data_IF_482351751918
#
_entry.id   IF_482351751918
#
_cell.length_a   1.000
_cell.length_b   1.000
_cell.length_c   1.000
_cell.angle_alpha   90.00
_cell.angle_beta   90.00
_cell.angle_gamma   90.00
#
_symmetry.space_group_name_H-M   'P 1'
#
loop_
_entity.id
_entity.type
_entity.pdbx_description
1 polymer ?
#
# COMPACT_ATOMS: atom_id res chain seq x y z
N UNK A 1 -2.60 -7.07 -2.84
CA UNK A 1 -1.78 -6.20 -2.97
C UNK A 1 -0.46 -6.50 -2.41
N UNK A 2 -0.73 -6.21 -0.94
CA UNK A 2 0.04 -6.54 0.13
C UNK A 2 0.64 -7.87 0.34
N UNK A 3 -0.21 -8.90 0.43
CA UNK A 3 0.06 -10.07 0.31
C UNK A 3 1.18 -10.46 -0.77
N UNK A 4 0.77 -9.71 -1.93
CA UNK A 4 1.69 -10.65 -3.05
C UNK A 4 3.20 -9.77 -2.86
N UNK A 5 3.10 -8.31 -2.38
CA UNK A 5 4.40 -8.01 -2.27
C UNK A 5 5.13 -8.74 -1.29
N UNK A 6 4.11 -8.72 0.25
CA UNK A 6 4.96 -9.25 1.06
C UNK A 6 5.76 -11.09 0.61
N UNK A 7 5.07 -11.87 0.07
CA UNK A 7 5.33 -12.81 -0.39
C UNK A 7 6.55 -12.86 -1.30
N UNK A 8 6.80 -11.75 -2.32
CA UNK A 8 7.72 -11.51 -3.36
C UNK A 8 9.21 -10.81 -2.50
N UNK A 9 9.01 -10.36 -1.75
CA UNK A 9 9.88 -9.51 -1.02
C UNK A 9 10.27 -10.97 0.01
N UNK A 10 9.56 -11.53 0.35
CA UNK A 10 10.50 -13.07 1.03
C UNK A 10 11.15 -13.69 0.42
N UNK A 11 10.28 -14.29 -0.84
CA UNK A 11 11.41 -14.33 -1.98
C UNK A 11 12.56 -13.87 -2.47
N UNK A 12 12.47 -12.86 -2.18
CA UNK A 12 14.12 -12.17 -2.40
C UNK A 12 15.10 -11.83 -1.50
N UNK A 13 14.45 -12.37 0.20
CA UNK A 13 15.47 -12.44 1.05
C UNK A 13 14.98 -11.46 2.32
N UNK A 14 13.93 -11.10 2.06
CA UNK A 14 13.88 -10.22 3.33
C UNK A 14 12.96 -10.79 4.22
N UNK A 15 12.91 -10.40 5.68
CA UNK A 15 12.08 -10.87 6.67
C UNK A 15 11.26 -9.92 6.32
N UNK A 16 9.80 -10.22 6.38
CA UNK A 16 8.59 -9.78 6.43
C UNK A 16 7.54 -9.03 7.58
N UNK A 17 7.86 -8.60 8.05
CA UNK A 17 6.47 -7.68 9.03
C UNK A 17 5.49 -7.54 8.24
N UNK A 18 3.63 -8.03 8.59
CA UNK A 18 2.50 -7.81 7.94
C UNK A 18 1.38 -7.25 9.21
N UNK A 19 0.94 -6.07 8.89
CA UNK A 19 -0.53 -5.54 9.42
C UNK A 19 -1.34 -6.80 8.73
N UNK A 20 -2.80 -6.77 9.15
CA UNK A 20 -3.93 -6.88 9.21
C UNK A 20 -5.01 -6.98 10.00
N UNK A 21 -6.31 -6.97 10.31
CA UNK A 21 -7.59 -6.77 10.75
C UNK A 21 -7.22 -8.33 11.60
N UNK A 22 -8.13 -8.12 12.74
CA UNK A 22 -8.02 -9.35 13.63
C UNK A 22 -8.91 -10.58 13.24
N UNK A 23 -9.71 -9.96 11.89
CA UNK A 23 -11.03 -10.65 11.58
C UNK A 23 -10.37 -11.43 10.65
N UNK A 24 -9.28 -11.03 9.69
CA UNK A 24 -8.57 -11.21 8.67
C UNK A 24 -7.09 -12.94 9.28
N UNK A 25 -7.17 -12.98 10.44
CA UNK A 25 -6.22 -13.90 10.76
C UNK A 25 -5.72 -15.12 10.29
N UNK A 26 -7.23 -15.66 9.42
CA UNK A 26 -6.85 -17.12 8.65
C UNK A 26 -5.83 -16.48 6.94
N UNK A 27 -5.96 -15.53 6.60
CA UNK A 27 -5.63 -15.23 5.46
C UNK A 27 -3.98 -14.52 5.83
N UNK A 28 -4.03 -13.88 7.14
CA UNK A 28 -2.24 -13.80 7.81
C UNK A 28 -1.74 -14.92 7.55
N UNK A 29 -2.04 -15.67 8.17
CA UNK A 29 -1.69 -17.29 8.82
C UNK A 29 -1.15 -17.62 7.25
N UNK A 30 -1.82 -17.79 6.70
CA UNK A 30 -1.68 -18.43 4.56
C UNK A 30 -0.18 -17.27 4.28
N UNK A 31 -0.19 -15.86 4.64
CA UNK A 31 0.79 -15.53 4.13
C UNK A 31 1.95 -15.85 4.98
N UNK A 32 2.25 -15.71 6.51
CA UNK A 32 3.18 -16.55 7.19
C UNK A 32 3.40 -17.77 6.54
N UNK A 33 3.16 -18.43 6.58
CA UNK A 33 3.04 -20.06 6.04
C UNK A 33 4.45 -19.84 4.64
N UNK A 34 3.44 -19.03 3.34
CA UNK A 34 4.51 -18.18 2.39
C UNK A 34 5.62 -17.96 2.52
N UNK A 35 5.70 -17.05 3.37
CA UNK A 35 7.61 -16.57 3.72
C UNK A 35 8.26 -17.73 4.43
N UNK A 36 7.91 -18.34 5.66
CA UNK A 36 8.49 -19.91 5.76
C UNK A 36 8.62 -20.84 4.72
N UNK A 37 7.66 -20.77 3.53
CA UNK A 37 8.15 -21.55 2.66
C UNK A 37 9.95 -21.04 1.64
N UNK A 38 9.57 -19.58 1.73
CA UNK A 38 10.61 -18.88 1.22
C UNK A 38 12.19 -18.98 1.83
N UNK A 39 11.97 -19.89 3.42
CA UNK A 39 12.92 -19.65 4.26
C UNK A 39 13.33 -18.69 4.65
N UNK A 40 11.98 -17.41 5.30
CA UNK A 40 12.43 -15.99 6.08
C UNK A 40 11.26 -16.18 7.07
N UNK A 41 11.80 -15.26 8.15
CA UNK A 41 11.20 -14.78 8.82
C UNK A 41 9.63 -13.79 8.92
N UNK A 42 8.91 -14.36 9.57
CA UNK A 42 7.81 -13.57 8.89
C UNK A 42 6.96 -12.98 10.34
N UNK A 43 6.24 -12.34 10.54
CA UNK A 43 5.72 -11.58 11.63
C UNK A 43 4.44 -11.05 11.37
N UNK A 44 3.14 -11.32 12.15
CA UNK A 44 2.27 -10.93 11.72
C UNK A 44 1.42 -10.33 12.83
N UNK A 45 1.24 -8.98 12.71
CA UNK A 45 0.78 -7.55 13.98
C UNK A 45 -0.95 -7.70 13.82
N UNK A 46 -1.59 -8.10 14.19
CA UNK A 46 -3.28 -7.66 14.39
C UNK A 46 -3.28 -6.29 14.79
N UNK A 47 -3.79 -5.45 13.97
CA UNK A 47 -4.62 -3.96 14.92
C UNK A 47 -5.40 -3.46 14.02
N UNK A 48 -5.72 -2.27 14.42
CA UNK A 48 -6.32 -0.96 13.23
C UNK A 48 -5.64 0.05 13.28
N UNK A 49 -4.95 0.47 11.59
CA UNK A 49 -4.31 1.43 11.48
C UNK A 49 -4.72 2.92 11.64
N UNK A 50 -6.50 2.95 12.00
CA UNK A 50 -7.06 4.48 12.57
C UNK A 50 -6.61 4.95 14.04
N UNK A 51 -5.87 3.87 14.28
CA UNK A 51 -4.96 4.24 15.82
C UNK A 51 -3.66 4.46 16.04
N UNK A 52 -3.27 5.93 16.64
CA UNK A 52 -2.10 6.56 15.96
C UNK A 52 -1.41 5.16 17.08
N UNK A 53 -1.56 5.40 18.41
CA UNK A 53 -0.77 4.46 19.06
C UNK A 53 -0.77 3.04 18.73
N UNK A 54 -1.45 2.46 18.30
CA UNK A 54 -0.97 1.15 17.49
C UNK A 54 -0.19 1.36 16.25
N UNK A 55 -0.25 2.02 14.93
CA UNK A 55 0.63 2.57 14.48
C UNK A 55 2.17 2.22 14.70
N UNK A 56 2.58 3.40 15.56
CA UNK A 56 3.76 3.85 16.58
C UNK A 56 4.00 2.45 17.33
N UNK A 57 3.35 1.31 17.78
CA UNK A 57 3.63 -0.06 18.73
C UNK A 57 3.63 -0.89 17.30
N UNK A 58 3.23 -0.86 16.34
CA UNK A 58 3.29 -1.99 15.16
C UNK A 58 4.50 -1.77 14.59
N UNK A 59 5.14 -0.46 14.08
CA UNK A 59 6.36 -0.22 13.87
C UNK A 59 7.65 -0.74 15.34
N UNK A 60 7.54 -0.44 16.56
CA UNK A 60 8.32 -0.98 17.25
C UNK A 60 8.31 -1.99 17.14
N UNK A 61 7.19 -2.77 17.23
CA UNK A 61 7.35 -4.18 17.40
C UNK A 61 7.95 -5.17 16.27
N UNK A 62 7.78 -4.60 14.90
CA UNK A 62 8.18 -5.17 13.63
C UNK A 62 9.49 -5.49 13.63
N UNK A 63 10.01 -4.00 14.08
CA UNK A 63 12.09 -3.35 14.48
C UNK A 63 12.28 -4.55 15.48
N UNK A 64 11.85 -4.88 16.59
CA UNK A 64 12.23 -5.84 18.01
C UNK A 64 12.48 -7.19 16.81
N UNK A 65 11.04 -7.58 16.12
CA UNK A 65 11.11 -9.00 16.48
C UNK A 65 12.08 -9.48 14.87
N UNK A 66 12.28 -8.35 13.69
CA UNK A 66 13.36 -8.57 12.96
C UNK A 66 14.20 -8.33 12.85
N UNK A 67 15.00 -7.44 14.10
CA UNK A 67 16.30 -6.84 13.95
C UNK A 67 16.17 -5.67 13.99
N UNK A 68 15.63 -4.78 12.63
CA UNK A 68 15.70 -3.92 11.86
C UNK A 68 14.40 -3.63 11.34
N UNK A 69 14.56 -2.07 10.56
CA UNK A 69 13.90 -1.95 9.06
C UNK A 69 14.50 -1.20 8.16
N UNK A 70 14.52 -1.65 6.74
CA UNK A 70 14.83 -1.45 5.69
C UNK A 70 14.15 -0.82 4.84
N UNK A 71 12.93 -1.65 4.82
CA UNK A 71 11.89 -1.36 3.65
C UNK A 71 10.24 -0.88 4.48
N UNK A 72 9.93 0.07 4.26
CA UNK A 72 8.51 0.32 4.32
C UNK A 72 7.52 0.89 3.64
N UNK A 73 6.60 -0.56 4.03
CA UNK A 73 5.28 -0.28 2.30
C UNK A 73 4.21 0.01 3.31
N UNK A 74 3.71 1.32 2.74
CA UNK A 74 2.38 1.64 3.12
C UNK A 74 1.27 1.63 1.99
N UNK A 75 0.50 0.23 2.04
CA UNK A 75 0.08 -0.44 1.01
C UNK A 75 -1.43 -0.45 1.59
N UNK A 76 -2.04 -0.46 2.94
CA UNK A 76 -3.30 -0.65 3.50
C UNK A 76 -3.91 0.20 2.99
N UNK A 77 -5.32 0.79 2.49
CA UNK A 77 -6.25 1.16 2.48
C UNK A 77 -7.64 0.74 2.43
N UNK A 78 -8.23 1.77 2.52
CA UNK A 78 -10.00 1.66 2.82
C UNK A 78 -10.67 2.45 1.77
N UNK A 79 -11.43 2.05 0.86
CA UNK A 79 -12.35 2.51 0.22
C UNK A 79 -13.65 2.46 -0.24
N UNK A 80 -14.64 3.12 -0.11
CA UNK A 80 -15.83 3.03 -0.01
C UNK A 80 -16.56 3.39 -1.16
N UNK A 81 -17.41 2.74 -1.61
CA UNK A 81 -18.41 3.56 -3.01
C UNK A 81 -19.02 4.44 -2.21
N UNK A 82 -19.40 5.36 -2.91
CA UNK A 82 -20.96 6.43 -2.31
C UNK A 82 -21.28 7.65 -3.64
N UNK A 83 -22.65 6.71 -4.20
CA UNK A 83 -23.15 7.65 -5.13
C UNK A 83 -22.95 9.17 -5.31
N UNK A 84 -23.27 9.61 -4.10
CA UNK A 84 -23.46 11.14 -4.07
C UNK A 84 -22.78 11.51 -2.68
N UNK A 85 -21.73 12.87 -2.68
CA UNK A 85 -20.94 13.16 -2.00
C UNK A 85 -22.08 13.84 -0.54
N UNK A 86 -23.45 13.98 -0.81
CA UNK A 86 -24.32 14.20 0.26
C UNK A 86 -24.61 13.06 0.78
N UNK A 87 -24.42 11.75 0.68
CA UNK A 87 -24.56 10.67 0.94
C UNK A 87 -23.61 10.12 1.96
N UNK A 88 -22.40 10.73 2.18
CA UNK A 88 -20.73 9.97 2.26
C UNK A 88 -21.18 10.81 3.88
N UNK A 89 -21.07 9.86 4.90
CA UNK A 89 -20.81 10.25 6.21
C UNK A 89 -19.86 10.99 6.59
N UNK A 90 -19.52 11.94 7.72
CA UNK A 90 -18.69 12.22 8.27
C UNK A 90 -17.38 10.89 8.80
N UNK A 91 -18.08 10.28 9.47
CA UNK A 91 -17.43 8.65 10.06
C UNK A 91 -16.71 7.61 8.56
N UNK A 92 -17.57 7.88 8.15
CA UNK A 92 -17.01 7.18 6.94
C UNK A 92 -15.50 7.69 6.00
N UNK A 93 -15.79 9.00 5.38
CA UNK A 93 -14.94 9.97 5.30
C UNK A 93 -13.47 10.01 6.17
N UNK A 94 -13.75 10.21 7.80
CA UNK A 94 -12.42 10.55 8.96
C UNK A 94 -12.11 9.07 8.62
N UNK A 95 -12.80 8.02 8.96
CA UNK A 95 -12.05 6.46 8.61
C UNK A 95 -11.46 6.79 7.26
N UNK A 96 -11.68 6.88 6.41
CA UNK A 96 -10.84 7.19 5.03
C UNK A 96 -9.60 7.71 4.88
N UNK A 97 -9.85 9.03 6.01
CA UNK A 97 -8.80 10.10 5.89
C UNK A 97 -7.26 9.12 7.24
N UNK A 98 -8.23 8.76 8.12
CA UNK A 98 -7.49 7.68 9.19
C UNK A 98 -6.50 6.96 8.36
N UNK A 99 -7.36 6.22 7.64
CA UNK A 99 -6.17 4.79 7.18
C UNK A 99 -6.01 5.61 5.79
N UNK A 100 -6.22 6.18 5.26
CA UNK A 100 -5.20 6.02 3.81
C UNK A 100 -4.48 7.44 3.83
N UNK A 101 -4.15 8.23 5.27
CA UNK A 101 -3.79 9.41 5.37
C UNK A 101 -2.52 9.55 6.63
N UNK A 102 -3.82 9.45 7.41
CA UNK A 102 -2.89 9.39 8.84
C UNK A 102 -2.17 8.53 9.28
N UNK A 103 -2.56 7.08 8.95
CA UNK A 103 -1.75 5.88 9.16
C UNK A 103 -0.77 5.91 8.28
N UNK A 104 0.10 5.92 7.56
CA UNK A 104 0.79 6.44 7.07
C UNK A 104 1.73 7.53 7.05
N UNK A 105 1.25 8.54 7.81
CA UNK A 105 1.87 9.88 8.53
C UNK A 105 2.45 8.95 9.90
N UNK A 106 1.98 8.45 10.90
CA UNK A 106 2.23 7.70 11.49
C UNK A 106 2.97 6.83 11.63
N UNK A 107 3.23 5.75 10.25
CA UNK A 107 3.72 4.47 10.19
C UNK A 107 5.37 5.08 9.60
N UNK A 108 5.22 6.37 8.94
CA UNK A 108 6.62 6.93 8.43
C UNK A 108 7.52 7.38 9.90
N UNK A 109 6.23 8.30 10.40
CA UNK A 109 6.89 9.03 11.50
C UNK A 109 7.63 8.29 12.99
N UNK A 110 7.14 6.84 13.09
CA UNK A 110 7.73 5.94 14.10
C UNK A 110 8.67 5.24 13.13
N UNK A 111 8.88 4.97 12.28
CA UNK A 111 9.44 4.38 11.34
C UNK A 111 11.05 5.34 10.74
N UNK A 112 11.25 6.47 10.93
CA UNK A 112 12.02 7.37 10.61
C UNK A 112 13.54 7.19 11.48
N UNK A 113 13.24 6.99 12.67
CA UNK A 113 14.77 6.70 13.43
C UNK A 113 15.52 5.43 13.37
N UNK A 114 14.32 3.91 12.48
CA UNK A 114 14.61 3.04 11.96
C UNK A 114 15.73 3.03 11.31
N UNK A 115 15.23 3.78 9.84
CA UNK A 115 15.53 3.75 8.73
C UNK A 115 16.88 4.52 8.30
N UNK A 116 17.97 3.93 7.94
CA UNK A 116 19.50 3.64 7.67
C UNK A 116 19.51 4.17 6.29
N UNK A 117 20.85 4.96 5.23
CA UNK A 117 21.33 5.22 4.07
C UNK A 117 21.11 3.62 3.40
N UNK A 118 20.52 3.73 2.14
CA UNK A 118 19.49 3.17 1.66
C UNK A 118 18.40 2.39 1.55
N UNK A 119 17.75 2.49 2.89
CA UNK A 119 16.54 2.04 3.31
C UNK A 119 15.13 2.97 2.14
N UNK A 120 14.19 2.07 1.69
CA UNK A 120 13.16 2.57 1.28
C UNK A 120 11.75 2.80 1.89
N UNK A 121 11.15 3.91 1.61
CA UNK A 121 9.81 3.62 1.50
C UNK A 121 8.81 3.43 0.36
N UNK A 122 7.96 3.10 0.08
CA UNK A 122 6.81 2.66 -0.79
C UNK A 122 5.42 2.84 -0.50
N UNK A 123 4.93 3.50 -1.37
CA UNK A 123 3.64 4.13 -0.65
C UNK A 123 2.85 3.27 -2.04
N UNK A 124 1.33 2.89 -2.07
CA UNK A 124 0.37 2.58 -2.63
C UNK A 124 -0.84 3.87 -2.95
N UNK A 125 -0.74 4.05 -3.81
CA UNK A 125 -1.65 5.44 -4.69
C UNK A 125 -2.51 4.52 -5.42
N UNK A 126 -3.11 5.31 -6.48
CA UNK A 126 -3.95 4.72 -7.40
C UNK A 126 -3.86 5.50 -9.50
N UNK A 127 -4.74 4.56 -9.79
CA UNK A 127 -5.24 5.62 -11.27
C UNK A 127 -6.10 6.55 -10.86
N UNK A 128 -6.80 6.31 -9.61
CA UNK A 128 -7.49 7.14 -9.14
C UNK A 128 -7.40 8.64 -8.53
N UNK A 129 -5.96 8.95 -8.43
CA UNK A 129 -5.15 10.16 -8.30
C UNK A 129 -5.20 10.63 -9.42
N UNK A 130 -5.31 10.41 -10.34
CA UNK A 130 -5.28 10.90 -12.01
C UNK A 130 -6.36 11.13 -12.52
N UNK A 131 -6.98 10.20 -12.59
CA UNK A 131 -8.58 10.24 -13.02
C UNK A 131 -9.97 9.51 -12.23
N UNK A 132 -10.30 10.32 -11.20
CA UNK A 132 -10.79 9.74 -9.79
C UNK A 132 -12.31 9.98 -10.82
N UNK A 133 -12.98 8.63 -10.36
CA UNK A 133 -14.22 7.89 -10.60
C UNK A 133 -15.33 8.87 -9.64
N UNK A 134 -16.38 9.16 -9.86
CA UNK A 134 -17.40 10.61 -9.25
C UNK A 134 -17.25 9.57 -7.88
N UNK A 135 -17.80 8.23 -7.38
CA UNK A 135 -18.17 7.67 -6.60
C UNK A 135 -16.98 6.80 -5.80
N UNK A 136 -15.86 7.10 -5.71
CA UNK A 136 -14.83 7.51 -4.89
C UNK A 136 -14.42 8.38 -4.59
N UNK A 137 -15.18 9.79 -3.97
CA UNK A 137 -14.61 10.78 -3.86
C UNK A 137 -13.54 11.13 -2.57
N UNK A 138 -14.01 10.37 -1.68
CA UNK A 138 -12.77 10.51 -0.47
C UNK A 138 -11.32 9.59 -0.89
N UNK A 139 -12.03 8.53 -0.97
CA UNK A 139 -10.68 7.61 -1.53
C UNK A 139 -9.93 8.43 -2.68
N UNK A 140 -10.51 9.24 -3.83
CA UNK A 140 -9.38 9.41 -4.82
C UNK A 140 -8.70 10.59 -4.05
N UNK A 141 -9.30 11.50 -3.07
CA UNK A 141 -8.44 12.59 -2.58
C UNK A 141 -6.98 11.99 -2.05
N UNK A 142 -7.71 10.48 -0.97
CA UNK A 142 -6.28 10.36 -0.49
C UNK A 142 -5.20 9.64 -1.27
N UNK A 143 -5.46 9.29 -2.29
CA UNK A 143 -4.85 8.89 -3.27
C UNK A 143 -3.61 9.84 -4.17
N UNK A 144 -4.47 11.03 -4.37
CA UNK A 144 -3.76 12.12 -4.78
C UNK A 144 -2.93 12.65 -4.02
N UNK A 145 -3.42 12.67 -2.83
CA UNK A 145 -2.62 13.34 -1.25
C UNK A 145 -1.06 12.08 -1.27
N UNK A 146 -1.40 11.12 -1.66
CA UNK A 146 -0.46 10.26 -1.34
C UNK A 146 0.87 10.20 -2.41
N UNK A 147 0.31 10.92 -2.91
CA UNK A 147 1.69 10.99 -4.46
C UNK A 147 2.22 12.19 -4.16
N UNK A 148 1.51 13.59 -3.99
CA UNK A 148 2.20 14.68 -3.04
C UNK A 148 3.12 13.98 -2.33
N UNK A 149 2.10 13.76 -1.24
CA UNK A 149 3.56 13.06 0.07
C UNK A 149 4.43 12.16 -0.53
N UNK A 150 4.73 11.61 -1.04
CA UNK A 150 5.93 10.64 -1.79
C UNK A 150 6.62 11.59 -2.42
N UNK A 151 5.82 12.46 -3.60
CA UNK A 151 7.18 13.49 -4.00
C UNK A 151 8.14 14.58 -2.62
N UNK A 152 6.99 14.94 -1.83
CA UNK A 152 7.53 15.40 -0.69
C UNK A 152 8.48 15.20 0.32
N UNK A 153 8.36 13.46 0.53
CA UNK A 153 9.06 12.82 1.35
C UNK A 153 10.40 12.74 0.52
N UNK A 154 10.33 12.58 -0.26
CA UNK A 154 11.80 11.84 -1.27
C UNK A 154 12.64 13.16 -1.22
N UNK A 155 12.24 14.48 -1.05
CA UNK A 155 13.21 15.71 -1.13
C UNK A 155 13.69 15.79 0.43
N UNK A 156 12.88 15.47 1.17
CA UNK A 156 13.32 15.56 2.69
C UNK A 156 14.35 14.46 3.33
N UNK A 157 14.60 13.14 2.47
CA UNK A 157 14.58 12.56 3.22
C UNK A 157 15.94 11.99 2.06
N UNK A 158 16.17 12.40 0.88
CA UNK A 158 17.38 12.39 0.23
C UNK A 158 18.68 12.57 0.55
N UNK A 159 18.61 13.22 1.45
CA UNK A 159 20.16 13.77 2.30
C UNK A 159 20.54 12.54 3.52
N UNK A 160 19.44 11.98 3.62
CA UNK A 160 19.47 10.77 4.61
C UNK A 160 19.89 9.12 3.73
N UNK A 161 19.71 9.45 2.37
CA UNK A 161 20.04 8.14 1.30
C UNK A 161 18.46 7.39 1.50
N UNK A 162 17.50 8.13 2.06
CA UNK A 162 16.83 7.08 1.90
C UNK A 162 15.75 7.50 0.62
N UNK A 163 15.30 6.51 0.17
CA UNK A 163 14.08 6.80 -1.68
C UNK A 163 12.93 6.41 -0.62
N UNK A 164 11.88 7.24 -1.47
CA UNK A 164 10.81 7.28 -1.48
C UNK A 164 9.88 7.45 -2.45
N UNK A 165 9.38 6.40 -3.24
CA UNK A 165 8.28 6.03 -4.35
C UNK A 165 7.35 5.14 -3.95
N UNK A 166 6.38 5.71 -4.97
CA UNK A 166 4.95 5.24 -5.00
C UNK A 166 4.88 4.46 -6.05
N UNK A 167 3.62 3.37 -6.17
CA UNK A 167 3.03 2.32 -7.15
C UNK A 167 1.35 2.65 -7.30
N UNK A 168 1.09 3.20 -8.89
CA UNK A 168 -0.17 3.90 -8.63
C UNK A 168 -0.67 2.46 -9.71
N UNK A 169 -1.28 1.79 -9.13
CA UNK A 169 -2.31 0.72 -9.91
C UNK A 169 -3.52 0.86 -10.07
N UNK A 170 -3.78 0.68 -11.86
CA UNK A 170 -5.42 0.29 -12.29
C UNK A 170 -6.35 -0.73 -12.14
N UNK A 171 -6.96 -1.02 -12.56
CA UNK A 171 -8.09 -2.20 -12.29
C UNK A 171 -7.28 -3.63 -11.74
N UNK A 172 -6.87 -3.36 -10.26
CA UNK A 172 -6.44 -4.79 -9.84
C UNK A 172 -7.74 -5.65 -9.21
N UNK A 173 -7.44 -6.97 -9.22
CA UNK A 173 -8.40 -7.50 -8.53
C UNK A 173 -7.83 -8.11 -7.43
N UNK A 174 -9.14 -7.59 -6.49
CA UNK A 174 -8.51 -7.88 -4.73
C UNK A 174 -10.12 -7.63 -4.20
N UNK A 175 -9.79 -8.37 -2.49
CA UNK A 175 -10.74 -8.18 -2.04
C UNK A 175 -11.82 -6.59 -1.99
N UNK A 176 -10.73 -5.78 -2.03
CA UNK A 176 -11.27 -4.09 -1.68
C UNK A 176 -12.08 -4.10 -2.75
N UNK A 177 -12.06 -4.71 -3.59
CA UNK A 177 -13.13 -4.04 -4.64
C UNK A 177 -14.44 -4.48 -4.62
N UNK A 178 -15.03 -5.91 -3.54
CA UNK A 178 -15.80 -6.25 -2.92
C UNK A 178 -16.32 -5.44 -1.75
N UNK A 179 -15.25 -5.12 -0.87
CA UNK A 179 -15.56 -4.96 0.43
C UNK A 179 -15.70 -2.89 0.76
N UNK A 180 -15.09 -2.42 -0.89
CA UNK A 180 -14.99 -1.22 -1.15
C UNK A 180 -16.84 -0.71 -1.48
N UNK A 181 -17.60 -1.87 -1.48
CA UNK A 181 -18.83 -1.77 -1.92
C UNK A 181 -19.23 -1.89 -3.41
N UNK A 182 -18.42 -1.91 -3.87
CA UNK A 182 -18.97 -2.25 -5.65
C UNK A 182 -19.71 -3.05 -6.25
N UNK A 183 -21.20 -3.06 -6.92
CA UNK A 183 -21.84 -3.47 -7.23
C UNK A 183 -21.87 -4.86 -7.70
N UNK A 184 -22.25 -5.63 -8.15
CA UNK A 184 -22.05 -6.84 -9.26
C UNK A 184 -21.85 -6.66 -10.49
N UNK A 185 -22.68 -5.92 -10.56
CA UNK A 185 -22.50 -5.21 -12.47
C UNK A 185 -21.04 -4.70 -12.65
N UNK A 186 -20.88 -3.88 -11.53
CA UNK A 186 -19.40 -3.49 -11.45
C UNK A 186 -18.19 -4.64 -11.71
N UNK A 187 -18.73 -5.19 -10.61
CA UNK A 187 -17.62 -6.64 -10.58
C UNK A 187 -17.58 -7.15 -11.83
N UNK A 188 -18.63 -7.63 -12.44
CA UNK A 188 -18.18 -8.80 -13.68
C UNK A 188 -17.70 -7.77 -15.12
N UNK A 189 -17.67 -6.35 -15.11
CA UNK A 189 -17.24 -5.47 -15.82
C UNK A 189 -15.64 -5.11 -15.48
N UNK A 190 -15.36 -5.44 -14.10
CA UNK A 190 -14.23 -4.86 -13.39
C UNK A 190 -12.98 -5.05 -14.52
N UNK A 191 -12.16 -4.02 -14.75
CA UNK A 191 -10.77 -3.91 -15.83
C UNK A 191 -11.20 -4.33 -17.27
N UNK A 192 -12.25 -4.61 -17.58
CA UNK A 192 -12.92 -4.44 -19.11
C UNK A 192 -12.57 -3.92 -20.06
N UNK A 193 -12.53 -2.56 -19.46
CA UNK A 193 -12.10 -1.34 -19.88
C UNK A 193 -10.84 -0.73 -20.55
N UNK A 194 -9.62 -1.43 -19.49
CA UNK A 194 -8.42 -1.53 -19.82
C UNK A 194 -7.91 -1.93 -21.07
N UNK A 195 -6.84 -1.21 -21.54
CA UNK A 195 -6.73 -1.75 -23.02
C UNK A 195 -6.12 -2.84 -22.96
N UNK A 196 -5.51 -3.89 -22.16
CA UNK A 196 -5.10 -5.10 -21.95
C UNK A 196 -6.81 -5.90 -21.74
N UNK A 197 -7.94 -5.48 -21.27
CA UNK A 197 -9.75 -5.85 -21.34
C UNK A 197 -9.82 -6.76 -20.58
N UNK A 198 -8.61 -6.80 -19.05
CA UNK A 198 -8.73 -7.62 -18.32
C UNK A 198 -8.48 -6.78 -17.12
N UNK A 199 -8.96 -6.84 -15.44
CA UNK A 199 -8.23 -6.37 -14.59
C UNK A 199 -6.30 -7.57 -14.16
N UNK A 200 -5.96 -6.59 -13.84
CA UNK A 200 -4.47 -7.14 -13.28
C UNK A 200 -5.00 -7.97 -12.07
N UNK A 201 -3.46 -8.82 -12.19
CA UNK A 201 -3.37 -9.99 -10.42
C UNK A 201 -2.91 -8.77 -9.57
N UNK A 202 -2.66 -9.16 -8.48
CA UNK A 202 -1.95 -8.52 -7.58
C UNK A 202 -0.15 -8.88 -7.42
N UNK A 203 -0.06 -10.43 -8.08
CA UNK A 203 1.22 -10.48 -8.36
C UNK A 203 1.61 -9.98 -9.71
N UNK A 204 0.86 -9.59 -10.14
CA UNK A 204 1.52 -9.20 -11.36
C UNK A 204 2.26 -7.77 -11.31
N UNK A 205 1.97 -6.59 -9.87
CA UNK A 205 2.62 -5.94 -9.25
C UNK A 205 3.69 -5.69 -8.34
N UNK A 206 3.62 -7.01 -7.71
CA UNK A 206 4.62 -7.71 -6.66
C UNK A 206 5.96 -7.20 -7.07
N UNK A 207 6.36 -7.85 -8.31
CA UNK A 207 7.82 -7.09 -8.88
C UNK A 207 8.09 -5.99 -8.94
N UNK A 208 7.12 -4.79 -8.60
CA UNK A 208 7.64 -3.57 -9.00
C UNK A 208 7.88 -2.56 -7.62
N UNK A 209 7.44 -3.38 -6.45
CA UNK A 209 7.52 -3.34 -5.00
C UNK A 209 8.67 -3.68 -4.88
N UNK A 210 9.61 -4.84 -5.15
CA UNK A 210 10.65 -5.20 -4.98
C UNK A 210 11.85 -4.37 -5.71
N UNK A 211 11.24 -4.53 -6.84
CA UNK A 211 12.29 -3.45 -7.68
C UNK A 211 12.44 -1.46 -7.18
N UNK A 212 11.57 -1.48 -6.66
CA UNK A 212 11.53 -0.28 -5.70
C UNK A 212 12.27 0.18 -4.18
N UNK A 213 12.73 -1.50 -3.56
CA UNK A 213 13.29 -1.73 -2.78
C UNK A 213 14.60 -1.98 -2.81
N UNK A 214 15.17 -2.83 -3.81
CA UNK A 214 16.19 -3.24 -4.15
C UNK A 214 16.89 -1.83 -4.48
N UNK A 215 18.52 -2.58 -4.11
CA UNK A 215 19.49 -1.60 -4.19
C UNK A 215 20.13 -1.16 -5.42
N UNK A 216 19.83 -1.55 -6.94
CA UNK A 216 19.92 -1.25 -8.25
C UNK A 216 18.92 -0.23 -8.45
N UNK A 217 18.07 0.27 -7.67
CA UNK A 217 16.91 1.24 -7.63
C UNK A 217 17.63 2.81 -6.85
N UNK A 218 18.88 2.58 -6.74
CA UNK A 218 19.61 3.77 -6.12
C UNK A 218 19.37 5.17 -6.29
N UNK A 219 19.07 5.31 -7.79
CA UNK A 219 18.53 6.84 -8.36
C UNK A 219 17.48 7.14 -8.69
N UNK A 220 16.56 6.24 -7.80
CA UNK A 220 14.77 6.11 -7.94
C UNK A 220 14.51 6.85 -6.71
N UNK A 221 13.67 7.72 -6.43
CA UNK A 221 13.35 8.63 -5.76
C UNK A 221 12.09 9.80 -5.60
N UNK A 222 10.96 9.70 -5.12
CA UNK A 222 9.73 10.68 -5.97
C UNK A 222 9.42 10.23 -6.98
N UNK A 223 9.37 9.10 -7.58
CA UNK A 223 8.63 8.68 -8.81
C UNK A 223 7.31 8.14 -8.37
N UNK A 224 6.20 8.44 -9.01
CA UNK A 224 5.56 7.41 -8.95
C UNK A 224 5.06 6.21 -10.24
N UNK A 225 4.93 5.13 -9.67
CA UNK A 225 4.74 3.40 -11.13
C UNK A 225 3.42 3.47 -11.48
N UNK A 226 3.16 3.79 -12.39
CA UNK A 226 1.38 3.63 -13.12
C UNK A 226 1.49 1.66 -13.67
N UNK A 227 0.90 1.21 -13.27
CA UNK A 227 0.30 -0.32 -13.60
C UNK A 227 -0.85 -0.34 -13.82
N UNK A 228 -1.41 0.07 -15.04
CA UNK A 228 -3.08 0.64 -15.59
C UNK A 228 -3.11 -0.29 -16.43
N UNK A 229 -2.42 -1.50 -16.85
CA UNK A 229 -3.05 -2.39 -18.14
C UNK A 229 -3.01 -1.73 -19.23
N UNK A 230 -2.10 -0.44 -19.56
CA UNK A 230 -2.32 -0.05 -21.11
C UNK A 230 -2.78 1.45 -20.60
N UNK A 231 -3.74 1.68 -19.70
CA UNK A 231 -3.94 3.00 -19.46
C UNK A 231 -3.13 4.11 -18.77
N UNK A 232 -2.92 5.32 -19.70
CA UNK A 232 -1.71 5.98 -19.46
C UNK A 232 -2.18 6.75 -18.56
N UNK A 233 -0.73 7.34 -17.28
CA UNK A 233 -0.88 8.11 -16.62
C UNK A 233 -0.25 9.45 -16.46
N UNK A 234 -0.75 10.51 -17.08
CA UNK A 234 0.00 11.51 -17.15
C UNK A 234 1.35 12.41 -15.94
#
# INVERSE_FOLDING_TARGET
MGRAAAIAFAREGADVAINYFPSEEEDAWQVMTLIKEAGRTGVAIPGDLREQSFCRKMVEDAVAELGGLDILVNNAARQQSCESVADLTAEDFDATMKTNIYAPFWTVQAALPHLKPGSAIIATASEQAYDPSPELYDYAQTKAATMNYVKSLAKQLAKRGIRVNGVAPGPIWTPLQVSGGASMEKLEKFGSQSPLGRPGQPAELASIYVQLAAADASYTTGNIYGAGGGQGQP
#
